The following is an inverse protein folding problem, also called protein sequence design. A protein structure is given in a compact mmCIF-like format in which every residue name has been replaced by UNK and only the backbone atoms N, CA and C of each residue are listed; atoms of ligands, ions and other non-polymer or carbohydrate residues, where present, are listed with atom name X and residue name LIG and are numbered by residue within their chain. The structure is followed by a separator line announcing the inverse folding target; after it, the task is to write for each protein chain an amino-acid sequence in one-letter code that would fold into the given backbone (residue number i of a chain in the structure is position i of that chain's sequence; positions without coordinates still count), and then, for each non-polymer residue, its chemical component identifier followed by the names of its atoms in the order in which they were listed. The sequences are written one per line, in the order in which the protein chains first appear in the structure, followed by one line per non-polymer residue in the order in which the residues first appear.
data_IF_328622298072
#
_entry.id   IF_328622298072
#
_cell.length_a   1.000
_cell.length_b   1.000
_cell.length_c   1.000
_cell.angle_alpha   90.00
_cell.angle_beta   90.00
_cell.angle_gamma   90.00
#
_symmetry.space_group_name_H-M   'P 1'
#
loop_
_entity.id
_entity.type
_entity.pdbx_description
1 polymer ?
#
# COMPACT_ATOMS: atom_id res chain seq x y z
N UNK A 1 27.19 12.12 19.47
CA UNK A 1 26.66 10.63 17.65
C UNK A 1 26.32 9.54 18.78
N UNK A 2 24.92 9.40 18.77
CA UNK A 2 24.27 8.16 19.32
C UNK A 2 25.83 6.77 18.91
N UNK A 3 25.89 5.96 19.58
CA UNK A 3 27.25 4.73 19.66
C UNK A 3 26.04 4.08 18.12
N UNK A 4 26.40 3.55 17.29
CA UNK A 4 25.80 2.67 15.84
C UNK A 4 25.35 1.67 16.63
N UNK A 5 25.92 0.93 17.06
CA UNK A 5 25.58 -0.24 18.31
C UNK A 5 24.73 -0.10 18.69
N UNK A 6 23.68 0.94 19.21
CA UNK A 6 22.57 0.88 20.03
C UNK A 6 21.78 1.41 18.87
N UNK A 7 20.23 0.99 19.24
CA UNK A 7 18.78 1.75 18.55
C UNK A 7 19.31 3.28 19.05
N UNK A 8 19.70 4.04 17.33
CA UNK A 8 19.39 5.77 17.65
C UNK A 8 18.56 5.68 16.70
N UNK A 9 18.01 7.27 17.08
CA UNK A 9 17.17 7.74 16.11
C UNK A 9 17.74 8.67 15.19
N UNK A 10 17.33 8.35 13.68
CA UNK A 10 16.90 8.98 12.56
C UNK A 10 15.85 10.00 12.65
N UNK A 11 16.11 11.37 12.51
CA UNK A 11 15.64 12.46 12.28
C UNK A 11 15.35 13.23 11.19
N UNK A 12 14.56 13.26 10.31
CA UNK A 12 14.96 14.01 9.19
C UNK A 12 13.72 14.46 8.04
N UNK A 13 13.80 15.69 7.44
CA UNK A 13 12.98 16.37 7.56
C UNK A 13 12.87 16.11 5.79
N UNK A 14 11.54 15.82 5.31
CA UNK A 14 11.64 15.54 3.76
C UNK A 14 10.76 16.52 3.50
N UNK A 15 11.26 17.23 2.15
CA UNK A 15 10.52 17.79 1.44
C UNK A 15 10.02 17.47 0.18
N UNK A 16 9.06 17.20 -0.60
CA UNK A 16 8.42 16.45 -1.65
C UNK A 16 7.92 17.62 -2.33
N UNK A 17 8.45 17.97 -3.41
CA UNK A 17 7.52 18.81 -4.26
C UNK A 17 7.35 17.79 -5.85
N UNK A 18 6.17 18.02 -5.82
CA UNK A 18 5.93 16.79 -7.63
C UNK A 18 4.45 17.34 -8.16
N UNK A 19 4.62 17.84 -9.70
CA UNK A 19 3.61 18.01 -10.39
C UNK A 19 2.50 16.85 -10.63
N UNK A 20 1.52 16.55 -9.80
CA UNK A 20 0.49 15.45 -9.46
C UNK A 20 -0.74 16.05 -11.24
N UNK A 21 -0.94 15.07 -12.23
CA UNK A 21 -0.97 15.49 -13.21
C UNK A 21 -2.81 15.96 -13.08
N UNK A 22 -3.26 16.78 -13.96
CA UNK A 22 -5.47 17.25 -13.39
C UNK A 22 -5.68 16.03 -13.63
N UNK A 23 -6.78 15.80 -12.70
CA UNK A 23 -7.21 14.37 -12.46
C UNK A 23 -8.75 14.62 -12.55
N UNK A 24 -9.95 14.43 -13.19
CA UNK A 24 -11.39 14.45 -12.07
C UNK A 24 -11.29 14.36 -10.68
N UNK A 25 -12.08 14.97 -10.34
CA UNK A 25 -12.42 14.80 -8.56
C UNK A 25 -12.57 13.02 -8.25
N UNK A 26 -12.19 12.85 -7.43
CA UNK A 26 -12.30 11.31 -6.98
C UNK A 26 -13.85 10.71 -6.43
N UNK A 27 -14.34 9.71 -7.29
CA UNK A 27 -16.18 9.06 -7.21
C UNK A 27 -15.25 7.71 -6.79
N UNK A 28 -16.23 7.13 -5.70
CA UNK A 28 -16.23 5.94 -5.35
C UNK A 28 -17.02 4.89 -6.48
N UNK A 29 -15.96 3.98 -7.76
CA UNK A 29 -16.87 3.08 -8.93
C UNK A 29 -17.29 1.97 -8.25
N UNK A 30 -18.13 1.90 -9.25
CA UNK A 30 -18.44 0.07 -8.77
C UNK A 30 -17.71 -0.87 -9.00
N UNK A 31 -16.44 -0.38 -9.96
CA UNK A 31 -15.34 -1.45 -9.89
C UNK A 31 -14.31 -1.72 -8.55
N UNK A 32 -14.44 -0.32 -8.09
CA UNK A 32 -13.78 -0.44 -6.77
C UNK A 32 -14.66 -1.40 -5.64
N UNK A 33 -15.98 -0.72 -5.45
CA UNK A 33 -16.41 -1.06 -4.26
C UNK A 33 -16.78 -2.58 -4.38
N UNK A 34 -16.77 -2.98 -5.89
CA UNK A 34 -16.68 -4.68 -5.92
C UNK A 34 -15.38 -5.41 -5.58
N UNK A 35 -14.46 -4.51 -5.86
CA UNK A 35 -13.13 -5.54 -5.92
C UNK A 35 -12.29 -5.46 -4.91
N UNK A 36 -12.66 -4.21 -3.91
CA UNK A 36 -12.27 -3.99 -2.71
C UNK A 36 -12.99 -5.40 -1.75
N UNK A 37 -14.10 -5.83 -2.24
CA UNK A 37 -14.49 -6.80 -1.15
C UNK A 37 -13.66 -7.97 -1.38
N UNK A 38 -13.56 -8.54 -2.57
CA UNK A 38 -12.75 -9.67 -2.88
C UNK A 38 -11.10 -9.47 -2.65
N UNK A 39 -10.63 -7.80 -2.62
CA UNK A 39 -9.67 -8.08 -1.47
C UNK A 39 -9.45 -8.13 -0.45
N UNK A 40 -10.48 -7.73 0.21
CA UNK A 40 -10.46 -8.17 2.01
C UNK A 40 -10.44 -9.68 1.88
N UNK A 41 -11.58 -9.96 1.00
CA UNK A 41 -11.77 -11.73 1.69
C UNK A 41 -10.41 -12.15 0.98
N UNK A 42 -9.23 -12.01 -0.36
CA UNK A 42 -8.17 -12.55 -0.68
C UNK A 42 -7.20 -12.55 0.51
N UNK A 43 -6.73 -10.92 1.15
CA UNK A 43 -5.84 -11.06 2.00
C UNK A 43 -6.77 -11.73 3.82
N UNK A 44 -7.58 -12.33 4.04
CA UNK A 44 -7.99 -12.74 5.13
C UNK A 44 -8.80 -11.17 5.89
N UNK A 45 -8.75 -10.02 5.23
CA UNK A 45 -8.76 -8.62 6.41
C UNK A 45 -7.76 -8.51 6.82
N UNK A 46 -6.71 -8.62 6.78
CA UNK A 46 -5.55 -8.17 7.41
C UNK A 46 -5.00 -7.26 6.34
N UNK A 47 -3.81 -6.53 7.32
CA UNK A 47 -2.98 -5.08 6.81
C UNK A 47 -1.80 -6.21 6.33
N UNK A 48 -1.51 -5.67 5.50
CA UNK A 48 -0.04 -6.00 4.73
C UNK A 48 1.29 -6.32 5.38
N UNK A 49 0.96 -4.72 6.70
CA UNK A 49 2.35 -4.72 7.22
C UNK A 49 2.25 -5.42 8.20
N UNK A 50 1.47 -4.86 9.50
CA UNK A 50 1.12 -5.78 11.06
C UNK A 50 0.63 -7.25 11.07
N UNK A 51 -0.24 -7.54 9.92
CA UNK A 51 -1.20 -8.41 9.71
C UNK A 51 -2.63 -8.08 10.82
N UNK A 52 -2.86 -7.26 11.20
CA UNK A 52 -4.02 -6.77 12.08
C UNK A 52 -5.15 -6.88 11.58
N UNK A 53 -5.87 -7.33 11.92
CA UNK A 53 -7.83 -7.23 11.50
C UNK A 53 -7.57 -5.67 11.69
N UNK A 54 -9.26 -5.37 11.37
CA UNK A 54 -9.90 -4.01 11.41
C UNK A 54 -9.92 -3.81 13.27
N UNK A 55 -10.89 -4.89 13.88
CA UNK A 55 -10.76 -4.89 15.34
C UNK A 55 -10.10 -4.54 16.19
N UNK A 56 -8.38 -5.36 15.32
CA UNK A 56 -7.11 -5.56 16.52
C UNK A 56 -6.42 -3.88 16.14
N UNK A 57 -6.43 -3.60 14.86
CA UNK A 57 -6.06 -1.95 14.44
C UNK A 57 -6.76 -0.86 15.26
N UNK A 58 -7.95 -1.13 15.07
CA UNK A 58 -9.26 -0.09 16.06
C UNK A 58 -9.70 1.14 14.78
N UNK A 59 -9.56 0.30 13.21
CA UNK A 59 -10.11 0.80 12.63
C UNK A 59 -10.07 -0.04 11.09
N UNK A 60 -11.60 0.31 10.47
CA UNK A 60 -11.43 -0.14 8.78
C UNK A 60 -10.24 -0.01 8.41
N UNK A 61 -9.87 -1.29 7.65
CA UNK A 61 -8.84 -1.51 6.90
C UNK A 61 -8.97 -0.59 5.68
N UNK A 62 -8.18 -0.22 4.82
CA UNK A 62 -8.02 0.85 3.59
C UNK A 62 -7.14 -0.18 2.49
N UNK A 63 -8.15 0.21 1.43
CA UNK A 63 -7.36 -0.25 0.43
C UNK A 63 -6.48 0.60 -0.44
N UNK A 64 -5.55 0.27 -0.50
CA UNK A 64 -4.53 1.19 -0.78
C UNK A 64 -4.33 1.30 -2.48
N UNK A 65 -3.93 1.99 -3.32
CA UNK A 65 -3.54 1.74 -4.69
C UNK A 65 -2.20 1.51 -4.74
N UNK A 66 -1.42 0.28 -5.52
CA UNK A 66 -0.51 -0.09 -5.89
C UNK A 66 -0.71 -1.04 -6.60
N UNK A 67 0.37 -1.10 -7.69
CA UNK A 67 1.62 0.13 -7.76
C UNK A 67 1.21 1.11 -8.14
N UNK A 68 0.11 1.74 -8.74
CA UNK A 68 0.00 3.05 -9.55
C UNK A 68 -1.28 3.71 -8.70
N UNK A 69 -0.88 4.72 -8.06
CA UNK A 69 -1.82 5.60 -7.17
C UNK A 69 -2.81 6.15 -8.26
N UNK A 70 -3.92 6.47 -7.91
CA UNK A 70 -4.90 6.90 -8.87
C UNK A 70 -4.86 8.21 -8.85
N UNK A 71 -4.04 9.39 -8.32
CA UNK A 71 -3.70 10.41 -8.60
C UNK A 71 -2.38 10.78 -9.85
N UNK A 72 -2.09 9.48 -9.46
CA UNK A 72 -0.69 9.78 -10.53
C UNK A 72 -1.57 9.32 -12.59
N UNK A 73 -2.23 8.58 -12.31
CA UNK A 73 -2.65 7.37 -13.24
C UNK A 73 -2.59 8.60 -14.97
N UNK A 74 -3.17 9.20 -14.76
CA UNK A 74 -2.52 10.50 -15.60
C UNK A 74 -1.47 10.52 -16.55
N UNK A 75 -0.36 10.24 -15.47
CA UNK A 75 1.15 10.79 -16.11
C UNK A 75 1.38 9.29 -16.49
N UNK A 76 0.99 7.77 -16.36
CA UNK A 76 1.34 7.05 -16.76
C UNK A 76 1.58 6.94 -18.05
N UNK A 77 3.31 6.41 -18.51
CA UNK A 77 3.00 5.84 -19.73
C UNK A 77 2.46 3.92 -19.55
N UNK A 78 1.23 3.78 -20.13
CA UNK A 78 0.62 2.69 -19.84
C UNK A 78 0.98 1.40 -20.91
N UNK A 79 1.56 1.51 -21.82
CA UNK A 79 1.99 1.06 -22.81
C UNK A 79 3.79 0.51 -22.13
N UNK A 80 4.42 1.05 -21.55
CA UNK A 80 5.96 1.06 -20.39
C UNK A 80 5.04 0.01 -19.34
N UNK A 81 4.02 0.56 -18.69
CA UNK A 81 3.27 -0.27 -17.62
C UNK A 81 2.94 -1.63 -18.28
N UNK A 82 2.50 -1.70 -19.10
CA UNK A 82 1.56 -2.95 -20.07
C UNK A 82 2.84 -4.03 -20.22
N UNK A 83 4.42 -3.55 -20.72
CA UNK A 83 5.32 -4.64 -20.58
C UNK A 83 5.83 -5.08 -19.30
N UNK A 84 5.69 -4.41 -18.23
CA UNK A 84 6.78 -5.44 -17.21
C UNK A 84 5.51 -5.99 -16.30
N UNK A 85 4.09 -5.23 -16.54
CA UNK A 85 2.95 -6.25 -16.18
C UNK A 85 2.62 -7.65 -16.63
N UNK A 86 3.27 -7.54 -18.17
CA UNK A 86 2.75 -8.63 -18.84
C UNK A 86 4.41 -10.08 -18.59
N UNK A 87 5.56 -8.99 -18.20
CA UNK A 87 6.20 -10.03 -17.53
C UNK A 87 6.35 -10.58 -16.95
N UNK A 88 5.34 -10.09 -15.42
CA UNK A 88 5.47 -10.28 -14.48
C UNK A 88 6.03 -9.96 -12.85
N UNK A 89 6.50 -8.91 -13.42
CA UNK A 89 7.43 -7.89 -12.66
C UNK A 89 6.68 -7.07 -11.23
N UNK A 90 5.34 -7.18 -11.50
CA UNK A 90 4.83 -6.77 -10.28
C UNK A 90 3.42 -7.63 -9.91
N UNK A 91 3.80 -9.11 -10.26
CA UNK A 91 2.99 -10.01 -9.37
C UNK A 91 1.94 -10.90 -10.42
N UNK A 92 1.72 -11.99 -10.13
CA UNK A 92 0.73 -12.81 -10.97
C UNK A 92 -0.20 -12.10 -10.99
N UNK A 93 -0.99 -11.72 -9.95
CA UNK A 93 -2.92 -11.26 -10.28
C UNK A 93 -2.55 -10.06 -11.46
N UNK A 94 -1.46 -8.64 -11.50
CA UNK A 94 -1.21 -7.59 -12.36
C UNK A 94 -0.60 -8.57 -13.59
N UNK A 95 0.01 -9.31 -13.86
CA UNK A 95 0.11 -10.29 -15.09
C UNK A 95 -1.13 -10.84 -15.48
N UNK A 96 -1.87 -11.54 -15.10
CA UNK A 96 -3.24 -12.31 -15.24
C UNK A 96 -4.05 -11.45 -15.57
N UNK A 97 -4.34 -10.02 -15.32
CA UNK A 97 -5.21 -8.66 -15.92
C UNK A 97 -5.62 -8.83 -17.46
N UNK A 98 -6.60 -8.43 -18.44
CA UNK A 98 -6.89 -8.92 -19.17
C UNK A 98 -6.44 -7.27 -20.00
N UNK A 99 -4.95 -7.39 -20.47
CA UNK A 99 -4.24 -6.99 -20.84
C UNK A 99 -4.58 -6.11 -22.42
N UNK A 100 -5.58 -7.38 -22.65
CA UNK A 100 -5.41 -7.47 -24.41
C UNK A 100 -7.08 -6.88 -24.86
N UNK A 101 -7.71 -6.60 -23.53
CA UNK A 101 -8.97 -5.63 -23.54
C UNK A 101 -8.74 -4.29 -22.93
N UNK A 102 -7.37 -3.66 -22.31
CA UNK A 102 -7.12 -3.03 -21.47
C UNK A 102 -6.99 -1.51 -22.55
N UNK A 103 -8.17 -0.36 -22.53
CA UNK A 103 -8.01 0.62 -22.91
C UNK A 103 -8.44 1.76 -22.76
N UNK A 104 -8.87 1.53 -21.05
CA UNK A 104 -8.85 3.32 -19.69
C UNK A 104 -7.94 2.70 -18.80
N UNK A 105 -7.22 3.04 -17.92
CA UNK A 105 -6.92 3.29 -16.92
C UNK A 105 -7.55 3.09 -15.39
N UNK A 106 -8.91 3.50 -15.92
CA UNK A 106 -9.97 3.31 -14.63
C UNK A 106 -10.04 1.41 -14.61
N UNK A 107 -10.32 0.89 -15.61
CA UNK A 107 -10.26 -0.88 -15.69
C UNK A 107 -9.23 -1.00 -14.82
N UNK A 108 -8.09 -0.72 -14.41
CA UNK A 108 -7.02 -1.54 -13.48
C UNK A 108 -6.48 -0.92 -12.70
N UNK A 109 -6.81 0.85 -12.42
CA UNK A 109 -6.04 1.41 -11.24
C UNK A 109 -7.48 1.21 -10.02
N UNK A 110 -8.58 1.29 -10.42
CA UNK A 110 -9.80 0.80 -9.84
C UNK A 110 -10.28 -0.32 -9.30
N UNK A 111 -9.59 -1.62 -10.91
CA UNK A 111 -9.56 -2.78 -10.33
C UNK A 111 -8.92 -2.79 -8.86
N UNK A 112 -8.98 -3.61 -7.18
CA UNK A 112 -8.49 -3.76 -6.19
C UNK A 112 -7.90 -5.01 -5.86
N UNK A 113 -8.61 -5.72 -7.19
CA UNK A 113 -7.70 -7.26 -7.18
C UNK A 113 -6.42 -7.23 -7.98
N UNK A 114 -6.30 -6.27 -8.70
CA UNK A 114 -4.66 -6.24 -9.48
C UNK A 114 -3.88 -4.87 -8.97
N UNK A 115 -4.56 -3.86 -8.36
CA UNK A 115 -3.66 -2.50 -7.98
C UNK A 115 -4.45 -2.50 -6.42
N UNK A 116 -4.55 -3.23 -6.06
CA UNK A 116 -5.17 -2.85 -4.55
C UNK A 116 -4.14 -3.59 -3.22
N UNK A 117 -3.50 -2.75 -2.89
CA UNK A 117 -3.29 -3.74 -1.42
C UNK A 117 -4.07 -3.30 0.17
N UNK A 118 -4.10 -3.85 0.92
CA UNK A 118 -4.88 -3.89 1.99
C UNK A 118 -4.26 -3.58 3.35
N UNK A 119 -4.55 -2.26 3.82
CA UNK A 119 -3.13 -1.65 5.17
C UNK A 119 -4.42 -1.56 5.95
N UNK A 120 -3.87 -1.22 7.61
CA UNK A 120 -4.98 -0.68 8.20
C UNK A 120 -4.10 1.13 8.31
N UNK A 121 -4.71 2.13 9.31
CA UNK A 121 -4.58 3.29 9.29
C UNK A 121 -3.23 3.65 9.39
N UNK A 122 -2.86 3.18 10.69
CA UNK A 122 -1.02 3.03 10.87
C UNK A 122 -0.23 3.07 9.75
N UNK A 123 -0.36 2.07 9.06
CA UNK A 123 0.18 1.58 7.63
C UNK A 123 0.17 2.65 6.39
N UNK A 124 -0.73 2.99 6.36
CA UNK A 124 -1.66 3.86 5.33
C UNK A 124 -0.77 5.53 5.47
N UNK A 125 -1.58 6.22 6.08
CA UNK A 125 -1.81 7.82 6.73
C UNK A 125 -0.97 8.30 7.72
N UNK A 126 -0.92 7.32 8.58
CA UNK A 126 -0.37 8.20 9.96
C UNK A 126 1.09 8.18 9.80
N UNK A 127 1.25 9.27 10.60
CA UNK A 127 2.51 9.80 10.80
C UNK A 127 3.48 8.98 10.91
N UNK A 128 5.10 8.92 10.21
CA UNK A 128 6.09 8.42 10.88
C UNK A 128 5.82 7.06 11.04
N UNK A 129 5.08 6.53 9.97
CA UNK A 129 4.57 4.83 9.78
C UNK A 129 3.94 4.29 8.62
N UNK A 130 3.14 5.51 8.12
CA UNK A 130 1.94 5.21 6.87
C UNK A 130 3.42 5.35 5.63
N UNK A 131 2.86 4.33 4.71
CA UNK A 131 3.47 4.65 3.08
C UNK A 131 3.38 5.92 2.54
N UNK A 132 2.47 6.94 2.57
CA UNK A 132 2.35 7.74 2.29
C UNK A 132 3.10 9.25 2.82
N UNK A 133 3.74 8.63 4.09
CA UNK A 133 4.64 9.45 4.91
C UNK A 133 6.19 8.81 4.99
N UNK A 134 6.36 7.90 4.59
CA UNK A 134 7.87 7.26 4.74
C UNK A 134 8.09 6.77 3.48
N UNK A 135 9.44 7.17 2.93
CA UNK A 135 9.94 6.42 2.19
C UNK A 135 10.10 4.77 2.02
N UNK A 136 9.71 3.89 1.10
CA UNK A 136 8.96 2.78 0.88
C UNK A 136 10.04 2.05 1.54
N UNK A 137 12.03 1.85 1.52
CA UNK A 137 12.40 1.26 2.36
C UNK A 137 12.60 0.86 3.57
N UNK A 138 11.97 2.40 4.65
CA UNK A 138 11.71 2.70 5.80
C UNK A 138 9.88 1.58 6.31
N UNK A 139 9.61 1.98 5.20
CA UNK A 139 7.85 1.80 5.79
C UNK A 139 7.56 0.06 5.43
N UNK A 140 8.47 -0.95 4.59
CA UNK A 140 8.12 -2.01 4.43
C UNK A 140 9.23 -2.93 5.30
N UNK A 141 10.09 -2.16 5.78
CA UNK A 141 11.41 -2.99 7.04
C UNK A 141 10.29 -3.03 8.16
N UNK A 142 9.06 -1.76 8.40
CA UNK A 142 7.92 -2.35 9.93
C UNK A 142 7.14 -3.67 9.85
N UNK A 143 7.19 -4.51 8.29
CA UNK A 143 6.37 -5.51 8.36
C UNK A 143 7.59 -6.77 8.88
N UNK A 144 8.95 -6.53 9.19
CA UNK A 144 9.65 -7.50 9.19
C UNK A 144 10.35 -7.39 10.80
N UNK A 145 10.41 -6.19 11.36
CA UNK A 145 11.09 -5.36 12.43
C UNK A 145 10.17 -6.24 13.90
N UNK A 146 11.22 -6.71 14.47
CA UNK A 146 10.93 -7.32 15.64
C UNK A 146 9.89 -6.65 16.40
N UNK A 147 8.74 -7.75 17.14
CA UNK A 147 7.78 -7.36 18.04
C UNK A 147 8.21 -6.40 19.13
N UNK A 148 7.65 -5.34 19.49
CA UNK A 148 8.10 -4.60 20.24
C UNK A 148 9.03 -3.27 20.29
N UNK A 149 9.61 -3.49 19.16
CA UNK A 149 10.53 -2.21 18.47
C UNK A 149 9.87 -0.80 18.52
N UNK A 150 10.24 0.11 19.43
CA UNK A 150 10.12 1.54 18.99
C UNK A 150 10.80 1.94 17.93
N UNK A 151 9.59 1.91 16.38
CA UNK A 151 10.17 2.15 15.13
C UNK A 151 9.69 3.55 15.41
N UNK A 152 9.43 4.63 16.02
CA UNK A 152 9.06 5.97 16.16
C UNK A 152 8.44 6.67 17.36
N UNK A 153 8.42 7.63 17.78
CA UNK A 153 7.97 7.63 18.76
C UNK A 153 6.30 7.96 18.86
N UNK A 154 5.45 7.43 17.71
CA UNK A 154 4.53 6.81 17.15
C UNK A 154 3.70 5.86 17.28
N UNK A 155 5.08 4.98 16.60
CA UNK A 155 5.01 3.61 16.55
C UNK A 155 5.57 2.59 17.48
N UNK A 156 4.70 1.69 17.87
CA UNK A 156 5.53 0.41 18.52
C UNK A 156 5.26 -0.81 17.35
N UNK A 157 6.50 -1.69 16.96
CA UNK A 157 5.92 -2.72 16.01
C UNK A 157 5.16 -3.95 16.69
N UNK A 158 3.87 -4.51 16.19
CA UNK A 158 3.12 -5.13 16.22
C UNK A 158 3.18 -6.24 15.44
N UNK A 159 3.23 -7.58 15.30
CA UNK A 159 2.67 -8.57 14.29
C UNK A 159 1.66 -9.39 14.96
N UNK A 160 0.40 -9.19 14.57
CA UNK A 160 -0.88 -10.44 14.52
C UNK A 160 -1.13 -11.12 13.87
N UNK A 161 -0.56 -12.44 14.80
CA UNK A 161 -0.66 -13.69 14.21
C UNK A 161 -2.27 -14.21 13.63
N UNK A 162 -1.72 -14.81 12.63
CA UNK A 162 -3.25 -15.38 12.41
C UNK A 162 -3.32 -16.65 13.82
N UNK A 163 -4.57 -16.54 14.14
CA UNK A 163 -5.04 -17.17 15.69
C UNK A 163 -4.90 -18.63 14.99
N UNK A 164 -3.94 -19.22 15.15
CA UNK A 164 -3.52 -20.83 14.92
C UNK A 164 -4.08 -21.34 15.89
N UNK A 165 -5.56 -21.94 15.37
CA UNK A 165 -6.55 -22.70 16.14
C UNK A 165 -6.09 -24.27 15.84
#
# INVERSE_FOLDING_TARGET
MSDVTEVHQEKETLSVEVNIPGHAPRTTTALFARTRKILLEREGARCFICNATAEQSGHPLEAHHHPIERSLAEMIDWDRFKQDAQAGYWGPNIQAFDWASFTDWTQFVDDMTVNGMLVCRTHHTAKDSGIHTLPFPLWVAQKYAKEGYAFSDLETIHHYDVDVK
#
